data_IF_107795242387
#
_entry.id   IF_107795242387
#
_cell.length_a   1.000
_cell.length_b   1.000
_cell.length_c   1.000
_cell.angle_alpha   90.00
_cell.angle_beta   90.00
_cell.angle_gamma   90.00
#
_symmetry.space_group_name_H-M   'P 1'
#
loop_
_entity.id
_entity.type
_entity.pdbx_description
1 polymer ?
#
# COMPACT_ATOMS: atom_id res chain seq x y z
N UNK A 1 43.25 -22.50 2.62
CA UNK A 1 42.84 -21.62 1.40
C UNK A 1 41.20 -21.73 1.40
N UNK A 2 40.04 -21.78 2.55
CA UNK A 2 38.13 -21.60 1.99
C UNK A 2 38.01 -20.09 2.25
N UNK A 3 38.32 -19.53 3.16
CA UNK A 3 37.73 -18.14 3.22
C UNK A 3 37.57 -17.63 2.57
N UNK A 4 38.26 -17.37 1.38
CA UNK A 4 37.33 -15.93 0.07
C UNK A 4 35.98 -16.18 -0.38
N UNK A 5 35.30 -17.84 -0.58
CA UNK A 5 33.80 -18.06 -1.07
C UNK A 5 32.69 -18.11 -0.14
N UNK A 6 33.52 -17.82 1.20
CA UNK A 6 31.69 -17.88 2.16
C UNK A 6 32.11 -16.12 2.25
N UNK A 7 32.81 -15.36 2.79
CA UNK A 7 32.60 -14.10 2.71
C UNK A 7 31.71 -13.28 1.91
N UNK A 8 32.02 -13.84 0.37
CA UNK A 8 30.99 -12.87 -0.99
C UNK A 8 29.80 -13.47 -1.15
N UNK A 9 29.51 -14.94 -0.44
CA UNK A 9 28.07 -15.77 -0.39
C UNK A 9 27.28 -15.10 1.06
N UNK A 10 28.20 -15.10 2.10
CA UNK A 10 27.63 -14.50 3.23
C UNK A 10 26.96 -12.82 3.18
N UNK A 11 28.11 -11.79 2.37
CA UNK A 11 27.52 -10.43 1.98
C UNK A 11 26.26 -10.20 1.25
N UNK A 12 26.12 -11.17 0.35
CA UNK A 12 24.83 -11.15 -0.90
C UNK A 12 23.51 -11.56 0.40
N UNK A 13 23.45 -12.31 0.99
CA UNK A 13 22.58 -12.85 1.83
C UNK A 13 22.33 -11.65 3.02
N UNK A 14 23.50 -11.37 3.69
CA UNK A 14 23.19 -10.00 4.57
C UNK A 14 22.43 -9.33 3.99
N UNK A 15 22.90 -8.46 2.79
CA UNK A 15 22.41 -7.54 1.31
C UNK A 15 20.72 -7.97 1.46
N UNK A 16 20.55 -9.09 0.85
CA UNK A 16 19.08 -9.42 0.61
C UNK A 16 18.47 -9.33 2.06
N UNK A 17 18.68 -9.57 2.74
CA UNK A 17 18.32 -9.22 4.42
C UNK A 17 17.86 -8.28 4.71
N UNK A 18 18.92 -6.75 4.76
CA UNK A 18 18.80 -6.10 4.83
C UNK A 18 17.57 -4.93 3.73
N UNK A 19 17.68 -5.48 2.68
CA UNK A 19 16.54 -5.20 1.71
C UNK A 19 14.99 -5.55 1.88
N UNK A 20 15.29 -6.95 2.51
CA UNK A 20 14.06 -7.31 3.17
C UNK A 20 13.09 -6.55 3.81
N UNK A 21 14.25 -6.62 5.13
CA UNK A 21 13.64 -5.71 6.31
C UNK A 21 13.43 -3.89 5.46
N UNK A 22 13.87 -3.47 4.74
CA UNK A 22 13.43 -2.38 4.68
C UNK A 22 11.67 -2.34 4.17
N UNK A 23 11.90 -3.14 3.01
CA UNK A 23 10.69 -3.54 2.43
C UNK A 23 9.47 -3.90 3.43
N UNK A 24 9.59 -4.46 4.30
CA UNK A 24 9.01 -4.87 5.84
C UNK A 24 8.40 -3.35 6.20
N UNK A 25 9.81 -2.98 6.52
CA UNK A 25 9.18 -1.73 6.91
C UNK A 25 8.39 -0.75 6.19
N UNK A 26 8.87 -0.50 4.89
CA UNK A 26 8.11 0.42 3.89
C UNK A 26 6.16 -0.08 3.76
N UNK A 27 5.97 -1.43 3.81
CA UNK A 27 5.09 -1.94 3.88
C UNK A 27 4.14 -1.80 4.99
N UNK A 28 4.75 -1.83 6.53
CA UNK A 28 4.06 -0.90 7.72
C UNK A 28 3.83 -0.38 7.99
N UNK A 29 4.81 0.56 7.05
CA UNK A 29 4.51 2.20 7.37
C UNK A 29 3.65 2.79 6.34
N UNK A 30 3.67 1.81 5.32
CA UNK A 30 2.66 2.62 4.00
C UNK A 30 1.33 2.72 4.62
N UNK A 31 1.72 4.73 4.04
CA UNK A 31 0.45 5.53 3.92
C UNK A 31 0.00 5.97 2.77
N UNK A 32 -0.50 6.88 2.63
CA UNK A 32 -1.19 7.92 1.51
C UNK A 32 -0.20 8.77 1.71
N UNK A 33 -0.27 9.66 0.77
CA UNK A 33 0.53 11.00 0.99
C UNK A 33 -0.65 11.91 0.54
N UNK A 34 -0.36 13.12 1.20
CA UNK A 34 -1.33 14.24 0.95
C UNK A 34 -1.79 14.48 -0.35
N UNK A 35 -0.34 14.84 -1.13
CA UNK A 35 -1.34 15.08 -2.98
C UNK A 35 -0.86 13.44 -3.60
N UNK A 36 -1.39 12.51 -2.65
CA UNK A 36 -1.22 11.40 -3.75
C UNK A 36 -2.48 11.27 -4.27
N UNK A 37 -3.07 10.42 -5.34
CA UNK A 37 -4.42 10.01 -5.53
C UNK A 37 -4.33 8.24 -5.37
N UNK A 38 -5.60 8.16 -4.99
CA UNK A 38 -5.64 6.81 -4.72
C UNK A 38 -4.66 5.60 -6.13
N UNK A 39 -5.54 6.59 -7.26
CA UNK A 39 -4.80 5.35 -8.10
C UNK A 39 -3.19 5.56 -8.00
N UNK A 40 -2.56 6.28 -7.75
CA UNK A 40 -0.97 6.40 -7.80
C UNK A 40 -0.50 5.91 -6.18
N UNK A 41 -0.83 6.03 -5.30
CA UNK A 41 -0.79 5.10 -3.95
C UNK A 41 -0.69 3.54 -4.22
N UNK A 42 -2.16 3.55 -5.19
CA UNK A 42 -2.06 1.67 -5.68
C UNK A 42 -1.36 1.12 -6.66
N UNK A 43 -0.52 2.23 -7.47
CA UNK A 43 0.59 1.91 -8.01
C UNK A 43 1.65 1.61 -7.08
N UNK A 44 1.61 2.96 -6.30
CA UNK A 44 3.31 2.29 -5.18
C UNK A 44 2.96 0.81 -4.56
N UNK A 45 1.55 1.13 -3.78
CA UNK A 45 1.71 -0.54 -3.06
C UNK A 45 1.59 -2.20 -4.31
N UNK A 46 1.61 -1.92 -5.65
CA UNK A 46 1.76 -3.32 -6.01
C UNK A 46 3.09 -3.06 -6.33
N UNK A 47 3.87 -2.41 -6.56
CA UNK A 47 5.60 -2.00 -6.55
C UNK A 47 5.95 -2.60 -5.69
N UNK A 48 5.71 -2.45 -4.39
CA UNK A 48 6.06 -2.83 -2.77
C UNK A 48 5.78 -4.10 -2.42
N UNK A 49 4.50 -4.47 -2.64
CA UNK A 49 4.21 -5.87 -2.58
C UNK A 49 4.90 -7.00 -3.70
N UNK A 50 5.00 -6.17 -5.17
CA UNK A 50 6.09 -7.09 -6.42
C UNK A 50 7.51 -7.47 -5.43
N UNK A 51 8.19 -6.28 -4.59
CA UNK A 51 9.54 -6.46 -3.96
C UNK A 51 9.69 -7.26 -3.00
N UNK A 52 8.02 -7.46 -2.26
CA UNK A 52 8.15 -8.42 -1.11
C UNK A 52 8.40 -9.68 -1.67
N UNK A 53 7.10 -10.08 -2.66
CA UNK A 53 7.19 -11.49 -3.51
C UNK A 53 8.22 -12.04 -3.85
N UNK A 54 9.35 -11.04 -4.41
CA UNK A 54 10.47 -11.39 -4.41
C UNK A 54 11.29 -11.78 -3.71
N UNK A 55 11.19 -11.34 -2.72
CA UNK A 55 11.88 -12.33 -1.64
C UNK A 55 11.31 -13.14 -0.63
N UNK A 56 10.15 -13.85 -1.11
CA UNK A 56 9.64 -15.01 -0.68
C UNK A 56 8.79 -14.62 0.96
N UNK A 57 8.73 -12.67 0.67
CA UNK A 57 7.68 -12.62 1.79
C UNK A 57 6.33 -12.06 1.66
N UNK A 58 5.34 -13.25 1.15
CA UNK A 58 4.04 -13.21 1.40
C UNK A 58 2.73 -12.34 1.93
N UNK A 59 1.68 -11.74 1.73
CA UNK A 59 1.15 -11.03 2.35
C UNK A 59 -0.55 -12.22 1.83
N UNK A 60 -1.33 -12.28 2.02
CA UNK A 60 -2.99 -12.47 2.07
C UNK A 60 -3.49 -11.28 0.91
N UNK A 61 -4.48 -11.47 0.00
CA UNK A 61 -5.46 -10.20 -0.76
C UNK A 61 -5.73 -9.47 1.01
N UNK A 62 -6.32 -10.43 1.84
CA UNK A 62 -7.06 -9.34 2.50
C UNK A 62 -6.10 -8.87 3.72
N UNK A 63 -4.97 -9.47 3.78
CA UNK A 63 -3.93 -8.38 4.48
C UNK A 63 -3.78 -6.91 3.32
N UNK A 64 -3.59 -6.95 2.51
CA UNK A 64 -3.43 -5.95 1.41
C UNK A 64 -4.57 -5.14 1.55
N UNK A 65 -5.62 -5.74 1.78
CA UNK A 65 -7.17 -4.74 1.53
C UNK A 65 -7.18 -4.07 3.19
N UNK A 66 -6.89 -4.60 4.06
CA UNK A 66 -6.66 -4.10 5.49
C UNK A 66 -5.53 -3.10 5.21
N UNK A 67 -4.44 -3.46 5.10
CA UNK A 67 -3.27 -2.10 4.94
C UNK A 67 -3.77 -1.38 4.17
N UNK A 68 -4.78 -1.25 2.86
CA UNK A 68 -4.59 -0.17 2.21
C UNK A 68 -5.44 0.85 2.90
N UNK A 69 -6.67 -0.05 3.04
CA UNK A 69 -7.88 1.01 4.37
C UNK A 69 -7.27 1.55 5.44
N UNK A 70 -6.07 1.18 5.98
CA UNK A 70 -5.46 1.82 7.09
C UNK A 70 -4.40 2.71 6.60
N UNK A 71 -3.76 3.06 5.31
CA UNK A 71 -3.15 3.79 4.90
C UNK A 71 -3.87 4.82 4.41
N UNK A 72 -4.84 4.85 4.43
CA UNK A 72 -5.68 6.42 3.93
C UNK A 72 -5.84 7.00 5.37
N UNK A 73 -6.00 8.66 4.98
CA UNK A 73 -6.21 9.82 5.57
C UNK A 73 -7.45 9.70 6.04
N UNK A 74 -7.27 10.63 7.27
CA UNK A 74 -8.35 10.53 8.53
C UNK A 74 -10.15 11.12 7.34
N UNK A 75 -9.58 11.57 6.24
CA UNK A 75 -10.97 12.51 5.62
C UNK A 75 -11.77 10.74 5.24
N UNK A 76 -11.03 10.03 5.09
CA UNK A 76 -11.75 8.83 4.38
C UNK A 76 -12.71 7.85 5.73
N UNK A 77 -12.26 8.38 6.56
CA UNK A 77 -13.04 7.52 7.72
C UNK A 77 -14.49 6.87 7.46
N UNK A 78 -15.23 8.09 7.05
CA UNK A 78 -16.51 7.07 7.11
C UNK A 78 -16.39 6.17 5.86
N UNK A 79 -15.93 6.23 4.61
CA UNK A 79 -15.94 5.25 4.03
C UNK A 79 -15.33 4.10 4.14
N UNK A 80 -14.08 4.39 5.08
CA UNK A 80 -13.86 3.18 5.65
C UNK A 80 -14.43 2.28 6.92
N UNK A 81 -15.33 2.93 7.80
CA UNK A 81 -15.91 2.64 8.21
C UNK A 81 -17.27 1.86 7.55
N UNK A 82 -18.04 2.15 6.78
CA UNK A 82 -19.37 1.80 5.74
C UNK A 82 -18.80 0.31 5.09
N UNK A 83 -17.58 0.35 4.28
CA UNK A 83 -16.60 -0.88 3.75
C UNK A 83 -16.32 -1.98 4.74
N UNK A 84 -15.98 -1.99 6.41
CA UNK A 84 -15.69 -2.36 7.29
C UNK A 84 -17.25 -2.99 7.41
N UNK A 85 -18.45 -2.52 7.27
CA UNK A 85 -19.48 -2.83 8.33
C UNK A 85 -20.43 -3.59 7.21
N UNK A 86 -20.38 -3.04 5.63
CA UNK A 86 -21.21 -3.55 4.60
C UNK A 86 -20.59 -5.07 4.12
N UNK A 87 -19.05 -5.09 4.15
CA UNK A 87 -18.63 -6.49 3.43
C UNK A 87 -17.46 -7.11 4.32
N UNK A 88 -17.10 -7.87 3.67
CA UNK A 88 -16.71 -9.19 4.26
C UNK A 88 -15.29 -8.72 3.86
N UNK A 89 -13.78 -8.18 4.59
CA UNK A 89 -13.12 -8.18 4.38
C UNK A 89 -11.96 -9.47 3.85
N UNK A 90 -12.10 -10.48 4.32
CA UNK A 90 -11.74 -12.04 3.99
C UNK A 90 -12.05 -11.79 2.72
N UNK A 91 -13.14 -12.11 1.77
CA UNK A 91 -13.70 -11.94 0.63
C UNK A 91 -13.10 -11.26 -0.32
N UNK A 92 -13.04 -10.01 0.02
CA UNK A 92 -13.52 -8.59 -1.08
C UNK A 92 -11.54 -8.87 -1.48
N UNK A 93 -11.95 -8.36 -2.91
CA UNK A 93 -10.83 -8.31 -3.86
C UNK A 93 -10.34 -7.16 -3.47
N UNK A 94 -9.03 -7.07 -3.62
CA UNK A 94 -8.30 -5.31 -4.73
C UNK A 94 -9.40 -4.70 -5.39
N UNK A 95 -9.39 -5.54 -6.36
CA UNK A 95 -10.41 -4.43 -7.66
C UNK A 95 -11.71 -3.90 -7.31
N UNK A 96 -12.59 -4.78 -6.11
CA UNK A 96 -13.82 -3.93 -5.73
C UNK A 96 -13.37 -2.82 -4.88
N UNK A 97 -12.35 -3.11 -3.75
CA UNK A 97 -12.00 -2.06 -2.77
C UNK A 97 -11.79 -0.89 -3.62
N UNK A 98 -10.39 -1.23 -4.69
CA UNK A 98 -10.02 0.06 -5.46
C UNK A 98 -10.87 0.96 -6.57
N UNK A 99 -12.03 0.21 -7.17
CA UNK A 99 -13.13 0.58 -7.72
C UNK A 99 -14.17 1.40 -7.07
N UNK A 100 -14.16 0.99 -5.25
CA UNK A 100 -15.11 1.80 -4.63
C UNK A 100 -14.51 3.05 -3.95
N UNK A 101 -13.17 3.01 -3.67
CA UNK A 101 -12.54 4.34 -3.22
C UNK A 101 -12.06 4.97 -4.43
N UNK A 102 -11.65 5.09 -5.81
CA UNK A 102 -11.75 5.93 -7.22
C UNK A 102 -13.16 6.42 -6.97
N UNK A 103 -14.03 5.80 -7.04
CA UNK A 103 -15.50 6.48 -6.90
C UNK A 103 -15.56 7.33 -5.94
N UNK A 104 -15.16 7.26 -4.95
CA UNK A 104 -15.43 8.06 -3.85
C UNK A 104 -14.35 9.45 -3.94
N UNK A 105 -13.13 9.03 -4.03
CA UNK A 105 -12.39 10.00 -4.75
C UNK A 105 -12.74 11.08 -5.97
N UNK A 106 -13.78 10.65 -6.80
CA UNK A 106 -14.34 11.15 -7.54
C UNK A 106 -15.03 12.38 -7.14
N UNK A 107 -16.48 11.59 -6.21
CA UNK A 107 -17.25 12.84 -5.44
C UNK A 107 -16.60 14.10 -4.84
N UNK A 108 -15.35 13.40 -4.13
CA UNK A 108 -14.40 13.95 -2.53
C UNK A 108 -14.24 15.70 -4.07
N UNK A 109 -13.34 15.31 -4.94
CA UNK A 109 -12.76 16.03 -5.62
C UNK A 109 -13.65 17.29 -6.20
N UNK A 110 -15.17 16.70 -6.53
CA UNK A 110 -16.46 16.93 -7.25
C UNK A 110 -17.16 18.02 -6.25
N UNK A 111 -16.73 17.92 -4.88
CA UNK A 111 -17.40 18.49 -3.54
C UNK A 111 -16.58 19.69 -2.83
N UNK A 112 -15.26 19.59 -3.74
CA UNK A 112 -14.04 20.61 -3.32
C UNK A 112 -14.80 21.74 -3.63
N UNK A 113 -15.14 22.99 -2.72
CA UNK A 113 -15.27 24.49 -3.59
C UNK A 113 -14.24 24.90 -4.42
N UNK A 114 -14.61 24.99 -5.83
CA UNK A 114 -13.38 25.57 -6.75
C UNK A 114 -13.44 26.84 -6.07
N UNK A 115 -11.43 26.89 -5.70
CA UNK A 115 -11.04 28.03 -5.16
C UNK A 115 -11.37 28.83 -6.25
N UNK A 116 -12.13 29.95 -6.76
CA UNK A 116 -11.87 30.99 -7.57
C UNK A 116 -10.58 31.14 -7.35
N UNK A 117 -9.62 31.57 -8.10
CA UNK A 117 -8.53 32.74 -7.79
C UNK A 117 -8.73 33.77 -7.61
N UNK A 118 -8.40 34.20 -6.40
CA UNK A 118 -8.16 35.71 -5.76
C UNK A 118 -7.55 36.31 -7.29
N UNK A 119 -8.66 37.59 -8.02
CA UNK A 119 -8.40 38.27 -8.20
C UNK A 119 -6.93 38.79 -8.67
#
# INVERSE_FOLDING_TARGET
MYDSLCSTYDGNDQVKEAKANLLVQQYELFKMKEDETIETMYSRFKILVSGLSVLKKSYTTSDHVRKILRSLPIRWRPKVTAIQEARNLATLTLEELMSSLISHEMELIADEPQRKPRS
#
